data_IF_646216501291
#
_entry.id   IF_646216501291
#
_cell.length_a   1.000
_cell.length_b   1.000
_cell.length_c   1.000
_cell.angle_alpha   90.00
_cell.angle_beta   90.00
_cell.angle_gamma   90.00
#
_symmetry.space_group_name_H-M   'P 1'
#
loop_
_entity.id
_entity.type
_entity.pdbx_description
1 polymer ?
#
# COMPACT_ATOMS: atom_id res chain seq x y z
N UNK A 1 -20.43 -13.70 29.04
CA UNK A 1 -20.76 -14.60 27.78
C UNK A 1 -20.25 -13.70 27.02
N UNK A 2 -19.79 -13.82 25.97
CA UNK A 2 -20.04 -12.50 24.92
C UNK A 2 -22.10 -12.74 24.20
N UNK A 3 -21.99 -10.96 23.79
CA UNK A 3 -23.21 -11.09 23.27
C UNK A 3 -23.44 -12.00 21.88
N UNK A 4 -24.28 -12.06 21.42
CA UNK A 4 -25.17 -12.76 20.15
C UNK A 4 -24.27 -12.25 18.66
N UNK A 5 -24.55 -10.74 18.88
CA UNK A 5 -24.05 -9.59 17.80
C UNK A 5 -22.23 -9.88 18.40
N UNK A 6 -21.81 -10.06 19.41
CA UNK A 6 -19.94 -10.08 19.28
C UNK A 6 -19.94 -11.53 19.12
N UNK A 7 -20.34 -12.27 19.20
CA UNK A 7 -20.16 -13.80 18.15
C UNK A 7 -20.38 -13.76 16.86
N UNK A 8 -21.15 -12.97 16.38
CA UNK A 8 -21.21 -12.57 14.84
C UNK A 8 -19.56 -11.88 14.72
N UNK A 9 -19.73 -11.11 14.98
CA UNK A 9 -18.70 -10.23 14.80
C UNK A 9 -17.45 -11.01 14.86
N UNK A 10 -16.82 -11.56 16.60
CA UNK A 10 -15.50 -12.38 16.25
C UNK A 10 -15.88 -13.59 14.93
N UNK A 11 -16.86 -14.33 14.78
CA UNK A 11 -16.25 -15.51 13.52
C UNK A 11 -16.19 -14.61 12.15
N UNK A 12 -17.07 -13.57 12.22
CA UNK A 12 -16.60 -12.86 10.93
C UNK A 12 -15.50 -12.64 10.58
N UNK A 13 -15.05 -11.76 11.66
CA UNK A 13 -13.30 -11.41 11.70
C UNK A 13 -12.20 -12.32 11.71
N UNK A 14 -12.81 -13.53 12.45
CA UNK A 14 -11.85 -15.15 11.92
C UNK A 14 -11.71 -15.57 10.99
N UNK A 15 -12.66 -15.63 10.05
CA UNK A 15 -13.04 -15.81 8.45
C UNK A 15 -12.59 -14.61 7.52
N UNK A 16 -12.98 -13.65 7.66
CA UNK A 16 -12.17 -12.24 6.88
C UNK A 16 -10.90 -12.22 7.04
N UNK A 17 -10.10 -12.41 7.57
CA UNK A 17 -8.80 -12.24 8.14
C UNK A 17 -7.89 -13.26 7.79
N UNK A 18 -8.60 -14.07 6.93
CA UNK A 18 -7.82 -15.79 6.81
C UNK A 18 -8.70 -16.26 4.73
N UNK A 19 -9.95 -15.62 4.57
CA UNK A 19 -10.65 -15.43 3.61
C UNK A 19 -10.87 -14.25 2.71
N UNK A 20 -10.95 -14.03 1.34
CA UNK A 20 -11.34 -12.47 0.55
C UNK A 20 -12.79 -12.97 0.83
N UNK A 21 -13.41 -11.39 1.13
CA UNK A 21 -14.51 -11.23 1.31
C UNK A 21 -15.78 -11.89 0.81
N UNK A 22 -15.63 -11.77 -0.62
CA UNK A 22 -16.40 -12.56 -1.55
C UNK A 22 -16.46 -14.11 -1.26
N UNK A 23 -15.75 -14.16 -1.08
CA UNK A 23 -15.74 -16.54 -0.62
C UNK A 23 -16.07 -16.51 1.00
N UNK A 24 -16.71 -15.35 1.74
CA UNK A 24 -16.90 -15.71 2.87
C UNK A 24 -18.73 -15.88 2.60
N UNK A 25 -19.39 -17.00 3.44
CA UNK A 25 -20.87 -16.43 3.40
C UNK A 25 -21.18 -16.81 4.75
N UNK A 26 -22.69 -15.77 4.79
CA UNK A 26 -23.51 -15.76 6.14
C UNK A 26 -23.59 -17.13 6.83
N UNK A 27 -23.74 -18.23 5.74
CA UNK A 27 -23.79 -19.14 6.68
C UNK A 27 -22.28 -19.45 7.32
N UNK A 28 -21.10 -19.69 6.54
CA UNK A 28 -20.71 -20.03 7.38
C UNK A 28 -20.16 -18.97 8.62
N UNK A 29 -20.12 -17.56 8.82
CA UNK A 29 -20.34 -17.16 9.88
C UNK A 29 -21.21 -17.17 10.92
N UNK A 30 -22.10 -17.62 10.72
CA UNK A 30 -23.63 -18.36 11.72
C UNK A 30 -22.62 -19.45 11.94
N UNK A 31 -22.26 -20.63 11.46
CA UNK A 31 -22.12 -21.70 11.89
C UNK A 31 -20.98 -21.18 12.46
N UNK A 32 -19.79 -20.70 12.27
CA UNK A 32 -18.46 -20.51 13.46
C UNK A 32 -18.79 -19.90 14.76
N UNK A 33 -19.85 -19.04 14.73
CA UNK A 33 -20.63 -18.38 15.72
C UNK A 33 -21.73 -19.46 16.34
N UNK A 34 -21.74 -20.65 16.14
CA UNK A 34 -22.72 -21.12 16.36
C UNK A 34 -24.38 -20.96 16.53
N UNK A 35 -24.69 -19.57 15.82
CA UNK A 35 -26.08 -19.36 15.42
C UNK A 35 -26.47 -19.93 14.06
N UNK A 36 -27.71 -19.68 14.44
CA UNK A 36 -28.35 -20.06 12.78
C UNK A 36 -28.97 -19.06 12.20
N UNK A 37 -28.70 -19.08 10.04
CA UNK A 37 -28.95 -18.10 9.64
C UNK A 37 -30.25 -17.00 9.90
N UNK A 38 -30.78 -17.28 10.45
CA UNK A 38 -32.07 -16.38 11.24
C UNK A 38 -31.87 -15.55 12.39
N UNK A 39 -30.53 -15.65 12.84
CA UNK A 39 -30.27 -15.17 14.04
C UNK A 39 -29.75 -14.05 13.46
N UNK A 40 -28.83 -13.87 12.59
CA UNK A 40 -27.82 -13.65 11.59
C UNK A 40 -28.56 -11.66 11.06
N UNK A 41 -29.95 -12.15 10.85
CA UNK A 41 -30.38 -11.14 10.07
C UNK A 41 -31.33 -10.26 11.14
N UNK A 42 -31.06 -10.81 12.50
CA UNK A 42 -32.06 -9.36 13.23
C UNK A 42 -30.88 -9.00 13.62
N UNK A 43 -30.03 -8.69 13.47
CA UNK A 43 -28.60 -7.77 14.04
C UNK A 43 -27.85 -7.16 13.00
N UNK A 44 -28.12 -8.18 11.48
CA UNK A 44 -27.26 -7.24 9.68
C UNK A 44 -28.08 -7.55 8.81
N UNK A 45 -28.39 -6.44 8.27
CA UNK A 45 -28.94 -6.76 6.88
C UNK A 45 -28.34 -7.40 5.76
N UNK A 46 -27.31 -7.68 6.08
CA UNK A 46 -26.16 -8.66 4.92
C UNK A 46 -24.92 -8.69 5.68
N UNK A 47 -23.99 -9.06 4.41
CA UNK A 47 -22.44 -9.73 5.16
C UNK A 47 -22.01 -8.28 4.73
N UNK A 48 -22.75 -7.29 4.39
CA UNK A 48 -21.78 -5.94 4.03
C UNK A 48 -22.10 -5.30 4.88
N UNK A 49 -23.26 -5.19 5.98
CA UNK A 49 -23.53 -4.23 6.85
C UNK A 49 -22.73 -5.00 8.06
N UNK A 50 -22.50 -6.30 8.59
CA UNK A 50 -21.66 -6.14 9.69
C UNK A 50 -20.14 -6.56 8.87
N UNK A 51 -19.62 -6.42 7.58
CA UNK A 51 -18.28 -6.03 7.61
C UNK A 51 -18.14 -4.72 7.56
N UNK A 52 -18.76 -3.85 7.20
CA UNK A 52 -18.81 -2.45 7.37
C UNK A 52 -18.91 -2.14 9.12
N UNK A 53 -19.78 -2.74 9.93
CA UNK A 53 -19.59 -2.53 11.54
C UNK A 53 -18.00 -3.14 11.67
N UNK A 54 -17.55 -4.29 11.23
CA UNK A 54 -16.38 -4.41 11.70
C UNK A 54 -15.10 -3.24 11.24
N UNK A 55 -15.16 -2.51 10.49
CA UNK A 55 -14.53 -1.54 9.84
C UNK A 55 -14.70 -0.22 11.05
N UNK A 56 -15.78 -0.05 11.25
CA UNK A 56 -16.16 1.38 11.73
C UNK A 56 -15.69 0.43 13.20
N UNK A 57 -15.28 -0.20 13.85
CA UNK A 57 -15.12 -0.67 15.26
C UNK A 57 -13.57 -0.60 15.37
N UNK A 58 -12.55 -1.18 14.18
CA UNK A 58 -11.32 -0.92 13.97
C UNK A 58 -10.65 0.62 13.95
N UNK A 59 -11.70 1.69 13.10
CA UNK A 59 -11.67 2.73 12.90
C UNK A 59 -12.00 3.65 14.47
N UNK A 60 -12.87 2.98 15.17
CA UNK A 60 -12.97 3.47 16.87
C UNK A 60 -11.74 2.93 17.53
N UNK A 61 -10.92 2.03 17.52
CA UNK A 61 -10.10 1.56 18.67
C UNK A 61 -8.41 1.96 18.31
N UNK A 62 -8.39 2.52 16.57
CA UNK A 62 -7.19 3.25 16.31
C UNK A 62 -7.15 4.56 16.71
N UNK A 63 -8.61 5.38 16.51
CA UNK A 63 -8.75 6.60 17.05
C UNK A 63 -8.20 6.90 18.23
N UNK A 64 -8.73 5.64 18.97
CA UNK A 64 -8.75 5.71 20.92
C UNK A 64 -7.38 5.49 20.98
N UNK A 65 -6.45 4.56 20.06
CA UNK A 65 -5.04 4.25 19.87
C UNK A 65 -4.37 5.67 20.14
N UNK A 66 -4.47 6.89 18.70
CA UNK A 66 -3.77 7.37 18.48
C UNK A 66 -3.97 8.97 18.60
N UNK A 67 -5.30 9.14 19.22
CA UNK A 67 -5.82 10.79 19.20
C UNK A 67 -4.98 11.49 20.00
N UNK A 68 -4.76 10.57 21.35
CA UNK A 68 -3.44 11.54 22.25
C UNK A 68 -2.16 11.70 22.40
N UNK A 69 -1.16 11.43 21.70
CA UNK A 69 -0.13 11.02 21.85
C UNK A 69 0.74 11.43 23.26
N UNK A 70 1.55 11.00 23.46
CA UNK A 70 1.54 11.32 25.23
C UNK A 70 3.05 11.51 25.04
N UNK A 71 3.64 13.07 25.77
CA UNK A 71 4.84 13.23 26.04
C UNK A 71 4.84 14.72 26.53
N UNK A 72 5.64 15.38 26.91
CA UNK A 72 6.57 16.81 27.36
C UNK A 72 6.12 17.53 26.30
N UNK A 73 7.06 17.02 25.12
CA UNK A 73 7.95 17.84 24.02
C UNK A 73 6.74 16.96 22.80
N UNK A 74 7.48 17.43 21.76
CA UNK A 74 6.92 17.18 20.19
C UNK A 74 7.65 15.90 20.06
N UNK A 75 9.18 15.69 20.28
CA UNK A 75 9.63 14.56 20.23
C UNK A 75 9.24 12.88 20.53
N UNK A 76 8.73 13.81 22.09
CA UNK A 76 8.11 12.44 23.10
C UNK A 76 6.90 11.91 22.34
N UNK A 77 5.71 12.94 21.79
CA UNK A 77 4.70 12.86 21.12
C UNK A 77 4.56 12.04 19.71
N UNK A 78 6.07 12.62 18.90
CA UNK A 78 6.04 11.34 17.99
C UNK A 78 6.50 10.08 18.45
N UNK A 79 6.89 10.22 19.34
CA UNK A 79 7.93 8.09 19.78
C UNK A 79 6.34 8.17 19.99
N UNK A 80 5.62 8.41 20.70
CA UNK A 80 4.20 7.43 21.70
C UNK A 80 3.25 7.31 20.15
N UNK A 81 2.85 8.51 19.13
CA UNK A 81 2.35 8.17 17.81
C UNK A 81 2.76 6.96 17.36
N UNK A 82 4.31 7.48 16.60
CA UNK A 82 5.40 6.08 15.93
C UNK A 82 4.70 4.37 16.67
N UNK A 83 4.51 4.49 18.29
CA UNK A 83 4.76 3.33 18.86
C UNK A 83 3.47 3.18 19.13
N UNK A 84 2.19 3.58 19.11
CA UNK A 84 0.62 3.52 19.07
C UNK A 84 0.28 2.68 17.53
N UNK A 85 1.34 3.12 16.43
CA UNK A 85 0.58 2.53 15.31
C UNK A 85 1.15 1.71 15.15
N UNK A 86 2.62 0.97 15.30
CA UNK A 86 3.18 -0.21 15.49
C UNK A 86 2.29 -1.12 16.49
N UNK A 87 2.32 -1.02 17.89
CA UNK A 87 1.57 -1.79 18.44
C UNK A 87 0.18 -2.21 18.71
N UNK A 88 -0.64 -1.49 18.12
CA UNK A 88 -1.94 -1.50 17.40
C UNK A 88 -2.01 -2.61 16.06
N UNK A 89 -1.03 -2.43 15.72
CA UNK A 89 -0.96 -3.38 14.41
C UNK A 89 -0.33 -4.56 14.75
N UNK A 90 0.30 -4.32 15.90
CA UNK A 90 0.85 -5.97 16.07
C UNK A 90 -0.26 -6.77 16.89
N UNK A 91 -1.26 -5.69 17.76
CA UNK A 91 -2.30 -6.78 18.84
C UNK A 91 -2.69 -6.65 18.17
N UNK A 92 -3.72 -6.47 17.26
CA UNK A 92 -4.88 -6.54 16.51
C UNK A 92 -4.26 -6.91 14.61
N UNK A 93 -3.35 -7.90 14.47
CA UNK A 93 -3.00 -8.60 13.45
C UNK A 93 -4.25 -9.07 12.53
N UNK A 94 -5.63 -9.98 13.11
CA UNK A 94 -6.57 -10.18 12.31
C UNK A 94 -7.43 -8.60 11.88
N UNK A 95 -7.90 -7.91 12.59
CA UNK A 95 -8.67 -6.27 12.57
C UNK A 95 -7.83 -5.77 11.25
N UNK A 96 -6.66 -5.92 11.93
CA UNK A 96 -5.46 -4.99 10.71
C UNK A 96 -5.61 -5.29 9.15
N UNK A 97 -5.66 -6.97 9.17
CA UNK A 97 -6.12 -7.72 7.62
C UNK A 97 -7.42 -7.45 7.38
N UNK A 98 -8.69 -7.84 7.80
CA UNK A 98 -10.23 -7.16 7.58
C UNK A 98 -9.97 -5.61 7.31
N UNK A 99 -9.61 -4.71 7.78
CA UNK A 99 -9.41 -3.55 7.80
C UNK A 99 -8.72 -3.23 6.67
N UNK A 100 -7.89 -4.15 6.12
CA UNK A 100 -6.69 -3.39 4.67
C UNK A 100 -7.80 -3.94 3.60
N UNK A 101 -8.71 -5.01 3.55
CA UNK A 101 -9.55 -5.47 2.25
C UNK A 101 -10.46 -4.49 2.01
N UNK A 102 -10.57 -3.70 3.77
CA UNK A 102 -12.41 -3.43 3.74
C UNK A 102 -11.57 -1.72 3.03
N UNK A 103 -10.68 -1.20 3.17
CA UNK A 103 -10.08 -0.14 2.82
C UNK A 103 -10.42 -0.03 1.19
N UNK A 104 -9.61 -0.90 0.57
CA UNK A 104 -9.64 -1.64 -0.51
C UNK A 104 -11.00 -1.13 -1.42
N UNK A 105 -12.06 -1.87 -0.55
CA UNK A 105 -13.44 -2.36 -1.07
C UNK A 105 -14.33 -1.15 -1.04
N UNK A 106 -14.18 -0.33 0.09
CA UNK A 106 -14.94 0.92 1.03
C UNK A 106 -14.06 1.59 0.62
N UNK A 107 -13.44 2.93 0.18
CA UNK A 107 -12.37 3.53 -0.16
C UNK A 107 -12.32 4.56 0.97
N UNK A 108 -14.08 4.95 1.83
CA UNK A 108 -14.36 6.21 2.15
C UNK A 108 -13.79 5.55 3.48
N UNK A 109 -13.27 4.67 4.06
CA UNK A 109 -12.72 3.94 5.06
C UNK A 109 -11.60 4.41 5.45
N UNK A 110 -10.26 4.41 4.14
CA UNK A 110 -9.17 4.99 4.06
C UNK A 110 -8.83 6.45 4.34
N UNK A 111 -10.07 7.02 3.61
CA UNK A 111 -10.32 8.23 4.03
C UNK A 111 -10.75 9.12 5.53
N UNK A 112 -11.34 7.97 6.12
CA UNK A 112 -11.26 8.05 7.55
C UNK A 112 -10.17 8.01 8.48
N UNK A 113 -9.71 6.70 8.09
CA UNK A 113 -8.20 6.87 8.60
C UNK A 113 -7.29 7.97 8.53
N UNK A 114 -7.32 8.14 7.02
CA UNK A 114 -6.07 9.30 6.81
C UNK A 114 -6.30 10.57 7.56
N UNK A 115 -8.19 10.48 7.89
CA UNK A 115 -8.46 12.09 8.66
C UNK A 115 -7.74 12.11 10.01
N UNK A 116 -8.31 10.39 10.81
CA UNK A 116 -7.63 10.18 12.19
C UNK A 116 -6.05 10.38 12.36
N UNK A 117 -5.47 9.54 11.33
CA UNK A 117 -3.38 9.79 11.59
C UNK A 117 -3.38 11.10 10.84
N UNK A 118 -3.93 12.71 10.30
CA UNK A 118 -3.82 13.99 10.32
C UNK A 118 -3.86 14.01 11.71
N UNK A 119 -4.75 14.24 12.38
CA UNK A 119 -5.16 14.90 13.32
C UNK A 119 -4.56 14.64 14.36
N UNK A 120 -3.89 13.18 14.49
CA UNK A 120 -3.07 12.80 15.48
C UNK A 120 -1.83 13.04 15.78
N UNK A 121 -0.76 13.31 13.74
CA UNK A 121 -0.13 14.18 13.79
C UNK A 121 0.11 15.52 14.12
N UNK A 122 -1.06 16.34 13.65
CA UNK A 122 -0.84 17.85 13.60
C UNK A 122 -1.07 17.75 15.33
N UNK A 123 -1.57 17.05 16.26
CA UNK A 123 -1.49 17.15 17.43
C UNK A 123 -0.36 16.71 17.97
N UNK A 124 0.76 16.20 17.57
CA UNK A 124 2.02 15.66 17.83
C UNK A 124 2.59 16.52 17.34
N UNK A 125 3.11 17.41 16.81
CA UNK A 125 3.49 18.45 15.82
C UNK A 125 3.17 20.05 16.56
N UNK A 126 1.82 20.38 17.15
CA UNK A 126 1.16 21.66 17.29
C UNK A 126 1.20 22.18 16.13
N UNK A 127 0.80 22.28 15.31
CA UNK A 127 0.69 22.61 13.97
C UNK A 127 -0.56 21.54 12.80
N UNK A 128 -1.35 22.41 12.06
CA UNK A 128 -2.16 21.81 10.56
C UNK A 128 -0.93 21.33 10.03
N UNK A 129 -0.98 20.00 9.52
CA UNK A 129 -0.29 18.96 8.58
C UNK A 129 -1.09 18.84 7.09
N UNK A 130 -0.23 18.50 6.15
CA UNK A 130 -0.77 18.26 4.85
C UNK A 130 -0.50 17.06 4.24
N UNK A 131 -1.07 17.05 2.93
CA UNK A 131 -0.62 15.62 2.47
C UNK A 131 0.60 14.76 2.07
N UNK A 132 1.88 16.36 2.29
CA UNK A 132 3.43 15.21 2.11
C UNK A 132 3.76 15.39 3.59
N UNK A 133 3.44 16.01 4.47
CA UNK A 133 3.82 15.38 6.19
C UNK A 133 2.36 13.93 6.69
N UNK A 134 1.53 13.94 5.52
CA UNK A 134 0.79 13.04 6.36
C UNK A 134 1.75 11.37 5.57
N UNK A 135 1.90 11.58 3.84
CA UNK A 135 2.75 10.81 3.35
C UNK A 135 4.17 9.90 3.81
N UNK A 136 4.87 11.20 4.30
CA UNK A 136 6.02 10.98 4.72
C UNK A 136 6.03 10.30 5.64
N UNK A 137 5.43 10.65 7.07
CA UNK A 137 5.32 10.23 7.79
C UNK A 137 4.43 9.01 8.45
N UNK A 138 3.12 8.97 8.29
CA UNK A 138 1.51 7.97 8.06
C UNK A 138 2.18 7.30 7.26
N UNK A 139 2.79 7.22 5.88
CA UNK A 139 2.56 6.34 5.05
C UNK A 139 3.86 5.19 5.08
N UNK A 140 5.29 6.07 5.46
CA UNK A 140 6.32 5.06 6.39
C UNK A 140 5.80 4.32 7.30
N UNK A 141 5.62 5.00 8.58
CA UNK A 141 5.29 4.40 9.41
C UNK A 141 4.22 3.05 9.42
N UNK A 142 2.74 3.34 9.00
CA UNK A 142 1.74 2.70 8.64
C UNK A 142 2.42 0.97 7.65
N UNK A 143 3.17 1.41 6.65
CA UNK A 143 4.05 0.15 5.98
C UNK A 143 4.59 -0.51 7.23
N UNK A 144 5.63 -0.20 7.43
CA UNK A 144 6.41 -0.87 8.04
C UNK A 144 5.16 -1.44 9.53
N UNK A 145 4.37 -0.90 9.76
CA UNK A 145 3.50 -1.84 10.89
C UNK A 145 2.92 -3.09 10.26
N UNK A 146 2.64 -2.52 9.08
CA UNK A 146 1.95 -3.43 8.78
C UNK A 146 2.55 -4.63 8.02
N UNK A 147 3.55 -4.34 7.50
CA UNK A 147 4.38 -5.58 6.49
C UNK A 147 5.33 -6.50 7.83
N UNK A 148 5.41 -5.89 9.10
CA UNK A 148 5.58 -6.28 10.31
C UNK A 148 4.96 -7.44 10.64
N UNK A 149 3.39 -6.89 11.22
CA UNK A 149 2.42 -7.70 11.96
C UNK A 149 2.10 -8.47 10.98
N UNK A 150 1.74 -8.18 9.81
CA UNK A 150 1.23 -9.34 8.27
C UNK A 150 2.29 -10.25 8.00
N UNK A 151 3.28 -9.51 7.30
CA UNK A 151 4.45 -10.74 6.54
C UNK A 151 5.54 -11.02 7.32
N UNK A 152 5.75 -10.70 8.73
CA UNK A 152 6.84 -10.98 9.34
C UNK A 152 8.40 -10.69 9.58
N UNK A 153 7.64 -9.54 8.44
CA UNK A 153 9.04 -8.36 7.88
C UNK A 153 9.99 -8.17 9.70
N UNK A 154 11.45 -7.99 9.31
CA UNK A 154 11.70 -7.59 10.97
C UNK A 154 12.50 -5.96 10.42
N UNK A 155 10.93 -5.25 11.63
CA UNK A 155 11.36 -3.59 11.57
C UNK A 155 12.38 -3.11 12.95
N UNK A 156 13.15 -2.84 13.06
CA UNK A 156 13.86 -1.99 14.09
C UNK A 156 12.88 -0.82 14.61
N UNK A 157 12.18 -0.80 15.61
CA UNK A 157 10.91 -0.13 16.24
C UNK A 157 11.63 1.33 16.65
N UNK A 158 12.75 0.90 16.88
CA UNK A 158 13.24 2.38 17.50
C UNK A 158 14.04 3.25 16.68
N UNK A 159 14.17 3.25 15.08
CA UNK A 159 14.66 3.74 13.73
C UNK A 159 13.14 4.48 13.88
N UNK A 160 11.97 4.06 13.52
CA UNK A 160 11.00 4.74 13.01
C UNK A 160 10.84 6.19 13.71
N UNK A 161 11.28 6.57 15.41
CA UNK A 161 10.98 7.93 15.89
C UNK A 161 12.22 9.08 15.16
N UNK A 162 13.06 7.73 14.85
CA UNK A 162 14.49 8.98 14.46
C UNK A 162 14.14 9.16 13.19
N UNK A 163 13.79 8.50 12.21
CA UNK A 163 13.80 8.88 11.09
C UNK A 163 12.24 9.88 10.65
N UNK A 164 11.25 10.19 11.66
CA UNK A 164 10.03 10.77 11.69
C UNK A 164 10.59 12.13 12.34
N UNK A 165 11.86 12.39 13.13
CA UNK A 165 12.85 13.35 13.71
C UNK A 165 13.53 14.06 12.77
N UNK A 166 14.40 13.32 12.25
CA UNK A 166 15.88 13.57 11.78
C UNK A 166 15.47 13.38 10.19
N UNK A 167 14.89 12.73 9.72
CA UNK A 167 15.17 12.39 8.24
C UNK A 167 16.03 11.06 8.09
N UNK A 168 15.75 10.32 7.12
CA UNK A 168 17.00 9.24 6.23
C UNK A 168 17.95 9.85 5.93
N UNK A 169 18.02 10.65 5.22
CA UNK A 169 19.35 10.98 4.70
C UNK A 169 19.86 12.25 4.82
N UNK A 170 20.26 12.59 6.15
CA UNK A 170 20.48 14.06 7.04
C UNK A 170 21.78 14.95 6.13
N UNK A 171 21.31 15.95 6.47
CA UNK A 171 21.94 17.07 5.50
C UNK A 171 22.45 16.79 4.01
N UNK A 172 21.55 15.55 3.71
CA UNK A 172 21.22 15.72 2.04
C UNK A 172 20.42 17.06 1.25
N UNK A 173 21.24 17.87 0.36
CA UNK A 173 20.00 18.04 -0.52
C UNK A 173 19.64 18.08 -1.63
N UNK A 174 18.80 17.99 -2.48
CA UNK A 174 18.73 17.66 -3.63
C UNK A 174 17.95 18.88 -4.67
N UNK A 175 18.65 18.71 -6.10
CA UNK A 175 18.62 19.52 -6.95
C UNK A 175 17.03 19.48 -7.77
N UNK A 176 15.78 19.92 -7.40
CA UNK A 176 14.34 19.74 -8.48
C UNK A 176 14.69 20.14 -9.90
N UNK A 177 15.24 20.14 -10.60
CA UNK A 177 16.24 20.02 -12.01
C UNK A 177 16.64 18.68 -12.27
N UNK A 178 16.96 18.25 -11.45
CA UNK A 178 17.97 17.04 -11.38
C UNK A 178 16.66 15.73 -11.24
N UNK A 179 15.98 16.23 -9.98
CA UNK A 179 15.10 14.99 -9.52
C UNK A 179 13.61 15.28 -11.32
N UNK A 180 12.95 16.14 -11.26
CA UNK A 180 11.91 15.90 -12.38
C UNK A 180 12.54 16.31 -13.54
N UNK A 181 13.30 16.65 -13.76
CA UNK A 181 14.15 16.75 -15.37
C UNK A 181 14.06 15.50 -16.84
N UNK A 182 13.88 16.06 -17.54
CA UNK A 182 14.09 14.82 -18.87
C UNK A 182 12.48 14.03 -18.93
N UNK A 183 12.20 13.92 -20.36
CA UNK A 183 10.98 13.36 -20.14
C UNK A 183 11.15 11.94 -20.32
N UNK A 184 10.53 11.38 -19.42
CA UNK A 184 10.20 10.09 -19.27
C UNK A 184 10.07 9.14 -20.48
N UNK A 185 10.89 8.30 -20.53
CA UNK A 185 10.45 7.32 -21.98
C UNK A 185 9.48 6.29 -21.76
N UNK A 186 8.64 6.00 -22.47
CA UNK A 186 7.47 5.06 -22.55
C UNK A 186 8.14 3.64 -22.77
N UNK A 187 7.75 2.20 -22.00
CA UNK A 187 7.81 1.24 -22.73
C UNK A 187 7.56 1.45 -24.03
N UNK A 188 8.38 0.63 -25.11
CA UNK A 188 8.51 0.83 -26.53
C UNK A 188 7.45 -0.94 -26.02
N UNK A 189 5.96 -0.55 -27.18
CA UNK A 189 5.10 -1.54 -27.09
C UNK A 189 5.39 -2.50 -28.62
N UNK A 190 5.82 -3.40 -28.20
CA UNK A 190 5.95 -4.76 -29.06
C UNK A 190 4.39 -4.27 -30.15
N UNK A 191 4.98 -4.79 -31.28
CA UNK A 191 4.54 -4.34 -32.68
C UNK A 191 3.87 -5.39 -33.09
N UNK A 192 4.09 -7.05 -32.99
CA UNK A 192 3.52 -8.13 -32.95
C UNK A 192 3.28 -8.54 -31.49
N UNK A 193 2.29 -9.02 -30.94
CA UNK A 193 2.51 -9.31 -29.59
C UNK A 193 1.66 -11.22 -30.03
N UNK A 194 2.77 -11.92 -29.40
CA UNK A 194 2.23 -13.43 -29.00
C UNK A 194 1.25 -13.57 -28.66
N UNK A 195 0.58 -15.39 -28.66
CA UNK A 195 -1.12 -15.19 -27.67
C UNK A 195 -0.95 -14.76 -26.41
N UNK A 196 0.51 -15.54 -25.87
CA UNK A 196 0.64 -15.44 -24.37
C UNK A 196 0.47 -13.47 -24.28
N UNK A 197 1.46 -12.83 -24.51
CA UNK A 197 1.26 -11.29 -24.49
C UNK A 197 -0.14 -10.82 -24.59
N UNK A 198 -0.87 -10.98 -25.69
CA UNK A 198 -2.48 -10.67 -26.11
C UNK A 198 -3.01 -11.26 -24.78
N UNK A 199 -2.91 -12.66 -24.44
CA UNK A 199 -3.32 -12.72 -23.39
C UNK A 199 -3.52 -12.24 -22.09
N UNK A 200 -2.25 -11.68 -22.01
CA UNK A 200 -1.57 -10.72 -20.72
C UNK A 200 -2.12 -9.44 -20.81
N UNK A 201 -2.27 -8.78 -21.59
CA UNK A 201 -2.87 -7.44 -22.32
C UNK A 201 -4.33 -7.49 -21.64
N UNK A 202 -4.82 -8.33 -22.53
CA UNK A 202 -6.40 -8.65 -22.15
C UNK A 202 -6.88 -9.04 -20.39
N UNK A 203 -5.89 -9.73 -19.91
CA UNK A 203 -6.71 -9.17 -18.55
C UNK A 203 -5.98 -8.47 -17.76
N UNK A 204 -4.95 -7.73 -17.94
CA UNK A 204 -4.48 -6.63 -17.54
C UNK A 204 -5.77 -5.17 -17.63
N UNK A 205 -6.28 -5.58 -18.79
CA UNK A 205 -7.22 -4.17 -18.66
C UNK A 205 -9.03 -4.80 -17.85
N UNK A 206 -8.68 -6.20 -17.95
CA UNK A 206 -10.28 -6.52 -17.45
C UNK A 206 -10.04 -6.91 -16.23
N UNK A 207 -9.03 -7.08 -15.35
CA UNK A 207 -8.56 -7.28 -13.79
C UNK A 207 -8.56 -5.77 -13.35
N UNK A 208 -8.13 -4.73 -14.45
CA UNK A 208 -8.26 -2.98 -13.65
C UNK A 208 -9.19 -2.89 -13.95
N UNK A 209 -10.74 -2.97 -14.68
CA UNK A 209 -11.89 -2.47 -14.90
C UNK A 209 -12.68 -3.20 -13.76
N UNK A 210 -12.50 -4.79 -13.67
CA UNK A 210 -13.54 -5.27 -12.87
C UNK A 210 -13.21 -6.17 -11.60
N UNK A 211 -11.91 -6.54 -11.51
CA UNK A 211 -11.14 -7.09 -10.41
C UNK A 211 -11.26 -8.52 -10.65
N UNK A 212 -10.30 -9.06 -9.96
CA UNK A 212 -9.71 -10.65 -10.13
C UNK A 212 -11.08 -12.09 -10.02
N UNK A 213 -12.20 -11.30 -9.15
CA UNK A 213 -13.39 -12.16 -9.03
C UNK A 213 -14.47 -12.21 -10.40
N UNK A 214 -14.59 -10.92 -10.48
CA UNK A 214 -15.49 -10.41 -11.72
C UNK A 214 -15.40 -10.91 -13.19
N UNK A 215 -14.19 -11.11 -13.30
CA UNK A 215 -13.13 -11.32 -14.77
C UNK A 215 -13.12 -12.91 -14.87
N UNK A 216 -13.82 -13.46 -15.89
CA UNK A 216 -13.62 -14.80 -16.09
C UNK A 216 -12.82 -14.84 -17.65
N UNK A 217 -12.63 -16.31 -17.73
CA UNK A 217 -11.44 -16.68 -18.52
C UNK A 217 -11.94 -16.70 -19.99
N UNK A 218 -13.27 -16.98 -20.29
CA UNK A 218 -13.74 -16.10 -21.05
C UNK A 218 -13.31 -15.17 -22.25
N UNK A 219 -13.85 -13.99 -20.72
CA UNK A 219 -13.92 -12.67 -21.33
C UNK A 219 -12.33 -12.17 -21.66
N UNK A 220 -11.57 -13.04 -21.10
CA UNK A 220 -9.64 -12.80 -21.43
C UNK A 220 -9.88 -13.11 -22.57
N UNK A 221 -10.29 -14.50 -23.18
CA UNK A 221 -9.99 -15.21 -24.83
C UNK A 221 -10.55 -14.45 -25.61
N UNK A 222 -11.90 -14.08 -25.45
CA UNK A 222 -12.50 -13.31 -26.09
C UNK A 222 -11.77 -12.01 -26.62
N UNK A 223 -11.62 -10.91 -25.75
CA UNK A 223 -10.72 -9.81 -25.79
C UNK A 223 -9.29 -10.22 -26.39
N UNK A 224 -8.87 -11.11 -26.76
CA UNK A 224 -7.40 -11.54 -26.64
C UNK A 224 -7.59 -11.95 -28.19
N UNK A 225 -8.77 -12.27 -28.79
CA UNK A 225 -9.51 -13.09 -29.98
C UNK A 225 -8.36 -14.50 -30.14
N UNK A 226 -8.57 -14.99 -29.01
CA UNK A 226 -8.16 -16.50 -29.21
C UNK A 226 -8.93 -17.28 -28.04
N UNK A 227 -9.28 -18.71 -28.48
CA UNK A 227 -9.57 -20.03 -28.11
C UNK A 227 -9.40 -19.86 -26.11
N UNK A 228 -10.18 -20.65 -25.81
CA UNK A 228 -10.40 -20.81 -24.19
C UNK A 228 -9.44 -22.27 -24.21
N UNK A 229 -8.78 -22.90 -25.51
CA UNK A 229 -8.24 -24.13 -25.29
C UNK A 229 -6.52 -23.16 -25.62
N UNK A 230 -6.63 -22.10 -26.11
CA UNK A 230 -5.26 -21.15 -26.18
C UNK A 230 -4.84 -20.50 -24.94
N UNK A 231 -5.67 -20.28 -24.08
CA UNK A 231 -5.41 -19.86 -22.54
C UNK A 231 -4.76 -21.25 -21.85
N UNK A 232 -5.81 -22.39 -22.22
CA UNK A 232 -4.64 -23.36 -20.87
C UNK A 232 -3.99 -24.29 -21.50
N UNK A 233 -3.40 -23.66 -22.59
CA UNK A 233 -2.65 -24.04 -23.35
C UNK A 233 -0.68 -23.10 -22.49
N UNK A 234 -1.08 -21.99 -22.15
CA UNK A 234 -0.15 -21.27 -21.56
C UNK A 234 -0.21 -20.67 -20.11
N UNK A 235 -1.64 -21.29 -19.54
CA UNK A 235 -1.30 -20.67 -18.02
C UNK A 235 -2.44 -22.25 -17.34
N UNK A 236 -2.27 -22.55 -16.57
CA UNK A 236 -3.05 -23.77 -15.90
C UNK A 236 -4.67 -23.49 -15.30
N UNK A 237 -3.81 -22.36 -14.67
CA UNK A 237 -5.41 -21.74 -13.99
C UNK A 237 -5.63 -20.17 -14.20
N UNK A 238 -6.72 -19.70 -13.64
CA UNK A 238 -6.49 -18.11 -13.38
C UNK A 238 -5.53 -17.67 -12.46
N UNK A 239 -5.47 -18.32 -11.32
CA UNK A 239 -4.57 -17.90 -10.23
C UNK A 239 -3.18 -18.00 -10.90
N UNK A 240 -3.24 -18.92 -11.31
CA UNK A 240 -1.37 -18.88 -12.47
C UNK A 240 -1.23 -18.06 -13.17
N UNK A 241 -2.28 -17.46 -14.04
CA UNK A 241 -1.74 -16.25 -14.96
C UNK A 241 -2.03 -15.19 -14.15
N UNK A 242 -3.06 -14.76 -13.03
CA UNK A 242 -2.86 -13.45 -12.55
C UNK A 242 -1.40 -13.42 -11.76
N UNK A 243 -0.77 -14.48 -10.98
CA UNK A 243 0.36 -14.15 -10.67
C UNK A 243 1.24 -14.10 -12.04
N UNK A 244 1.57 -14.78 -13.01
CA UNK A 244 2.17 -14.11 -13.95
C UNK A 244 1.96 -12.37 -14.50
N UNK A 245 0.68 -12.45 -14.39
CA UNK A 245 0.60 -10.85 -14.93
C UNK A 245 1.18 -9.77 -13.58
N UNK A 246 1.04 -10.16 -12.16
CA UNK A 246 2.02 -9.37 -11.53
C UNK A 246 3.00 -9.47 -11.55
N UNK A 247 4.08 -10.54 -12.10
CA UNK A 247 5.06 -10.75 -12.17
C UNK A 247 5.44 -9.42 -13.28
N UNK A 248 4.46 -9.58 -14.49
CA UNK A 248 5.11 -8.90 -15.62
C UNK A 248 4.70 -7.11 -14.92
N UNK A 249 3.74 -6.91 -14.44
CA UNK A 249 3.52 -5.74 -13.84
C UNK A 249 4.84 -5.23 -13.06
N UNK A 250 5.48 -6.17 -12.06
CA UNK A 250 6.72 -5.78 -11.49
C UNK A 250 7.67 -5.27 -12.34
N UNK A 251 7.91 -6.33 -13.21
CA UNK A 251 9.18 -6.06 -14.55
C UNK A 251 8.52 -4.75 -15.01
N UNK A 252 7.71 -4.31 -15.39
CA UNK A 252 7.19 -3.34 -16.40
C UNK A 252 7.63 -1.79 -15.45
N UNK A 253 7.27 -1.49 -14.28
CA UNK A 253 7.55 -0.63 -13.59
C UNK A 253 8.91 -0.80 -12.98
N UNK A 254 9.86 -1.86 -12.85
CA UNK A 254 11.03 -2.00 -12.44
C UNK A 254 11.84 -1.20 -13.37
N UNK A 255 11.53 -1.74 -14.71
CA UNK A 255 12.08 -1.34 -16.33
C UNK A 255 11.99 0.27 -16.50
N UNK A 256 10.80 0.61 -15.94
CA UNK A 256 10.70 1.80 -16.45
C UNK A 256 11.67 2.95 -15.47
N UNK A 257 11.64 2.64 -14.20
CA UNK A 257 12.07 3.39 -13.38
C UNK A 257 13.85 3.08 -13.95
N UNK A 258 14.24 1.82 -14.09
CA UNK A 258 15.89 1.84 -14.27
C UNK A 258 16.10 2.52 -15.54
N UNK A 259 15.16 3.10 -16.30
CA UNK A 259 15.42 3.22 -17.92
C UNK A 259 15.83 4.93 -17.25
N UNK A 260 14.78 5.02 -16.64
CA UNK A 260 14.16 6.69 -16.64
C UNK A 260 15.24 7.54 -15.07
N UNK A 261 15.86 6.71 -14.62
CA UNK A 261 16.17 7.02 -13.48
C UNK A 261 17.68 8.01 -13.43
N UNK A 262 18.72 7.76 -14.46
CA UNK A 262 19.73 8.90 -14.66
C UNK A 262 19.09 10.37 -14.67
N UNK A 263 20.01 11.16 -14.03
CA UNK A 263 19.55 12.60 -14.45
C UNK A 263 19.90 12.86 -15.89
N UNK A 264 19.06 14.26 -16.87
CA UNK A 264 19.15 14.64 -18.01
C UNK A 264 20.21 15.37 -18.19
N UNK A 265 21.27 15.53 -17.31
CA UNK A 265 22.02 15.83 -17.90
C UNK A 265 23.39 14.82 -17.58
N UNK A 266 22.96 13.25 -17.35
CA UNK A 266 24.18 12.53 -17.38
C UNK A 266 24.93 12.38 -16.12
N UNK A 267 25.05 12.95 -15.40
CA UNK A 267 25.43 12.91 -14.15
C UNK A 267 24.79 12.40 -12.76
N UNK A 268 26.03 11.51 -12.28
CA UNK A 268 25.43 11.13 -11.01
C UNK A 268 24.02 11.45 -10.10
N UNK A 269 23.44 10.77 -9.84
CA UNK A 269 22.41 11.47 -8.70
C UNK A 269 23.24 11.40 -7.35
N UNK A 270 22.69 12.33 -6.01
CA UNK A 270 23.13 11.71 -4.91
C UNK A 270 21.93 11.16 -4.47
N UNK A 271 22.32 10.30 -3.63
CA UNK A 271 21.45 9.22 -2.85
C UNK A 271 19.74 9.53 -2.83
N UNK A 272 19.47 10.73 -1.84
CA UNK A 272 18.44 11.15 -1.60
C UNK A 272 17.28 11.83 -3.22
N UNK A 273 18.47 12.23 -4.18
CA UNK A 273 18.01 12.65 -5.58
C UNK A 273 17.58 11.26 -6.58
N UNK A 274 18.41 10.14 -5.92
CA UNK A 274 17.88 9.16 -6.93
C UNK A 274 16.46 8.46 -6.16
N UNK A 275 16.22 8.10 -4.98
CA UNK A 275 15.38 8.07 -4.61
C UNK A 275 14.03 8.80 -4.59
N UNK A 276 14.23 10.45 -4.81
CA UNK A 276 12.81 11.09 -5.70
C UNK A 276 12.58 11.11 -6.77
N UNK A 277 13.49 10.79 -7.44
CA UNK A 277 13.25 10.39 -8.78
C UNK A 277 12.71 8.95 -9.17
N UNK A 278 13.27 7.91 -7.97
CA UNK A 278 12.06 7.06 -8.40
C UNK A 278 10.61 6.85 -7.79
N UNK A 279 10.96 8.19 -6.97
CA UNK A 279 8.92 8.15 -6.31
C UNK A 279 8.53 9.22 -7.33
N UNK A 280 9.14 10.25 -7.98
CA UNK A 280 8.78 10.60 -9.37
C UNK A 280 8.52 10.01 -10.51
N UNK A 281 9.38 9.20 -10.75
CA UNK A 281 9.05 8.23 -11.89
C UNK A 281 7.77 6.61 -11.60
N UNK A 282 7.35 6.43 -10.40
CA UNK A 282 6.83 5.63 -9.85
C UNK A 282 5.15 6.33 -10.49
N UNK A 283 5.34 7.62 -9.80
CA UNK A 283 3.98 8.39 -10.49
C UNK A 283 3.49 8.78 -11.48
N UNK A 284 4.96 8.81 -12.01
CA UNK A 284 4.40 9.25 -13.57
C UNK A 284 4.08 7.95 -14.33
N UNK A 285 5.00 6.70 -13.65
CA UNK A 285 4.30 5.35 -14.29
C UNK A 285 2.38 5.24 -14.23
N UNK A 286 2.01 5.72 -13.14
CA UNK A 286 1.00 5.07 -12.72
C UNK A 286 -0.10 6.28 -13.31
N UNK A 287 0.57 7.57 -13.93
CA UNK A 287 -0.31 7.74 -15.13
C UNK A 287 -0.06 7.65 -16.42
N UNK A 288 0.55 6.45 -16.94
CA UNK A 288 0.35 5.96 -18.43
C UNK A 288 -0.06 4.69 -18.00
N UNK A 289 0.06 4.46 -17.02
CA UNK A 289 -0.81 2.45 -17.02
C UNK A 289 -1.56 2.65 -15.34
N UNK A 290 -2.89 3.18 -15.90
CA UNK A 290 -3.95 3.27 -14.80
C UNK A 290 -3.85 1.98 -14.24
N UNK A 291 -4.14 1.18 -15.02
CA UNK A 291 -4.86 -0.58 -14.30
C UNK A 291 -3.43 -1.30 -13.48
N UNK A 292 -2.40 -0.65 -13.50
CA UNK A 292 -1.27 -1.57 -12.63
C UNK A 292 -1.90 -1.48 -11.12
N UNK A 293 -1.64 -0.63 -10.40
CA UNK A 293 -1.72 -0.57 -9.12
C UNK A 293 -3.26 -0.93 -8.62
N UNK A 294 -4.60 -0.89 -9.09
CA UNK A 294 -5.61 -1.73 -8.55
C UNK A 294 -5.64 -3.49 -8.48
N UNK A 295 -4.81 -3.70 -9.87
CA UNK A 295 -4.34 -4.99 -9.96
C UNK A 295 -3.36 -5.91 -8.67
N UNK A 296 -2.69 -4.64 -8.28
CA UNK A 296 -1.36 -4.78 -7.71
C UNK A 296 -2.18 -5.09 -6.10
N UNK A 297 -2.88 -4.10 -6.13
CA UNK A 297 -3.79 -4.33 -4.67
C UNK A 297 -5.05 -5.16 -4.78
N UNK A 298 -5.52 -5.29 -5.36
CA UNK A 298 -6.31 -6.71 -4.96
C UNK A 298 -5.66 -7.75 -4.91
N UNK A 299 -4.57 -8.47 -5.60
CA UNK A 299 -3.74 -8.96 -5.13
C UNK A 299 -2.85 -9.65 -3.91
N UNK A 300 -2.87 -8.41 -3.25
CA UNK A 300 -2.84 -8.51 -1.73
C UNK A 300 -3.44 -9.77 -1.13
N UNK A 301 -4.90 -9.49 -1.38
CA UNK A 301 -6.15 -10.23 -0.81
C UNK A 301 -5.98 -11.86 -1.31
N UNK A 302 -5.96 -11.66 -2.96
CA UNK A 302 -6.10 -12.79 -3.59
C UNK A 302 -4.76 -13.28 -3.84
N UNK A 303 -3.61 -13.05 -4.12
CA UNK A 303 -2.52 -13.73 -4.00
C UNK A 303 -1.30 -13.02 -3.48
N UNK A 304 -1.43 -13.63 -1.93
CA UNK A 304 -0.20 -12.89 -1.64
C UNK A 304 0.83 -12.66 -1.13
N UNK A 305 1.54 -14.38 -1.90
CA UNK A 305 2.51 -14.66 -2.37
C UNK A 305 3.25 -13.83 -3.47
N UNK A 306 2.52 -13.79 -4.32
CA UNK A 306 2.80 -13.02 -5.79
C UNK A 306 3.16 -11.29 -5.09
N UNK A 307 2.27 -11.17 -4.33
CA UNK A 307 2.68 -9.71 -3.75
C UNK A 307 3.89 -9.70 -2.94
N UNK A 308 4.24 -10.41 -2.16
CA UNK A 308 5.66 -10.82 -1.55
C UNK A 308 6.43 -10.72 -1.96
N UNK A 309 6.19 -11.57 -3.74
CA UNK A 309 7.63 -11.13 -4.07
C UNK A 309 7.65 -10.61 -5.11
N UNK A 310 6.50 -9.80 -5.49
CA UNK A 310 6.02 -8.13 -6.02
C UNK A 310 7.09 -7.07 -5.27
N UNK A 311 7.37 -7.02 -3.56
CA UNK A 311 8.07 -5.81 -3.21
C UNK A 311 9.31 -6.45 -3.12
N UNK A 312 9.58 -7.64 -2.98
CA UNK A 312 10.59 -8.28 -2.61
C UNK A 312 11.81 -8.13 -3.57
N UNK A 313 11.27 -7.94 -5.27
CA UNK A 313 12.04 -7.43 -5.94
C UNK A 313 12.60 -5.70 -5.91
N UNK A 314 11.75 -4.80 -5.47
CA UNK A 314 12.58 -3.63 -4.64
C UNK A 314 13.01 -3.85 -3.80
N UNK A 315 12.86 -4.38 -2.69
CA UNK A 315 13.86 -4.40 -1.24
C UNK A 315 15.57 -5.01 -2.47
N UNK A 316 15.30 -6.24 -3.09
CA UNK A 316 16.74 -6.38 -4.05
C UNK A 316 16.89 -5.92 -4.51
N UNK A 317 16.79 -4.80 -5.04
CA UNK A 317 17.03 -3.22 -5.91
C UNK A 317 17.52 -2.50 -5.09
N UNK A 318 16.93 -2.10 -3.68
CA UNK A 318 18.07 -1.24 -2.95
C UNK A 318 19.28 -1.91 -2.11
N UNK A 319 18.93 -3.11 -1.69
CA UNK A 319 20.03 -4.14 -1.45
C UNK A 319 21.59 -3.85 -2.39
N UNK A 320 21.39 -4.32 -3.54
CA UNK A 320 22.45 -3.82 -4.17
C UNK A 320 23.31 -2.31 -4.60
N UNK A 321 22.22 -1.52 -3.98
CA UNK A 321 23.32 -0.26 -3.69
C UNK A 321 22.97 0.09 -2.31
N UNK A 322 23.93 -0.50 -1.29
CA UNK A 322 24.41 -0.33 0.13
C UNK A 322 24.74 0.95 0.66
N UNK A 323 24.70 2.02 -0.10
CA UNK A 323 25.23 2.79 0.64
C UNK A 323 24.31 4.00 1.62
N UNK A 324 24.87 3.69 2.26
CA UNK A 324 24.60 3.98 4.07
C UNK A 324 23.15 5.24 3.85
N UNK A 325 22.32 3.92 5.07
CA UNK A 325 20.92 4.80 5.31
C UNK A 325 20.79 5.75 6.74
N UNK A 326 22.23 6.33 6.73
CA UNK A 326 22.39 6.63 7.98
C UNK A 326 22.55 6.07 9.40
N UNK A 327 22.22 6.23 10.45
CA UNK A 327 22.16 5.78 11.63
C UNK A 327 20.83 4.50 11.18
N UNK A 328 20.06 4.91 10.77
CA UNK A 328 18.54 3.83 10.58
C UNK A 328 19.54 2.50 10.07
N UNK A 329 18.74 0.74 10.14
CA UNK A 329 18.88 -0.17 9.82
C UNK A 329 18.44 0.05 8.64
N UNK A 330 18.75 -0.35 7.35
CA UNK A 330 18.93 -0.66 5.94
C UNK A 330 17.16 -1.44 6.12
N UNK A 331 17.29 -2.59 6.32
CA UNK A 331 15.73 -2.75 5.94
C UNK A 331 14.61 -1.99 6.65
N UNK A 332 14.66 -1.71 7.82
CA UNK A 332 13.58 -0.51 7.97
C UNK A 332 13.37 0.51 7.66
N UNK A 333 14.65 1.18 6.59
CA UNK A 333 14.38 2.61 5.91
C UNK A 333 14.26 2.19 4.71
N UNK A 334 14.30 1.07 3.68
CA UNK A 334 13.75 0.12 2.97
C UNK A 334 12.49 0.52 2.59
N UNK A 335 12.08 -0.24 3.55
CA UNK A 335 10.38 -0.36 4.39
C UNK A 335 9.61 0.70 4.51
N UNK A 336 10.34 1.79 5.49
CA UNK A 336 9.66 2.91 5.15
C UNK A 336 9.31 3.80 4.03
N UNK A 337 10.53 4.05 3.14
CA UNK A 337 10.38 4.14 1.75
C UNK A 337 9.86 3.70 0.98
N UNK A 338 9.47 2.93 0.80
CA UNK A 338 8.55 1.65 0.03
C UNK A 338 6.71 1.92 0.57
N UNK A 339 7.02 2.58 2.03
CA UNK A 339 5.24 2.53 2.36
C UNK A 339 5.34 4.24 1.67
N UNK A 340 6.27 5.23 1.94
CA UNK A 340 5.83 6.68 1.07
C UNK A 340 5.25 6.28 -0.08
N UNK A 341 5.91 5.38 -1.13
CA UNK A 341 5.68 5.07 -2.40
C UNK A 341 4.43 4.28 -2.62
N UNK A 342 4.04 3.40 -1.80
CA UNK A 342 2.59 2.58 -1.56
C UNK A 342 1.83 3.57 -1.73
N UNK A 343 1.94 4.72 -0.15
CA UNK A 343 0.71 5.35 0.03
C UNK A 343 0.64 6.66 -0.51
N UNK A 344 1.88 6.98 -1.57
CA UNK A 344 1.63 8.00 -3.07
C UNK A 344 1.33 7.53 -3.92
N UNK A 345 1.11 6.36 -4.45
CA UNK A 345 0.54 5.55 -5.39
C UNK A 345 -0.95 5.42 -4.70
N UNK A 346 -1.84 5.36 -3.63
CA UNK A 346 -2.87 5.13 -3.13
C UNK A 346 -3.46 6.53 -3.66
N UNK A 347 -2.71 7.56 -3.53
CA UNK A 347 -3.82 8.95 -3.61
C UNK A 347 -3.45 8.93 -5.18
N UNK A 348 -2.26 8.73 -5.42
CA UNK A 348 -2.36 8.80 -7.60
C UNK A 348 -3.83 8.11 -8.50
N UNK A 349 -3.94 7.11 -7.48
CA UNK A 349 -4.75 6.05 -8.34
C UNK A 349 -6.17 6.26 -8.20
N UNK A 350 -6.32 6.48 -6.63
CA UNK A 350 -7.67 6.13 -5.95
C UNK A 350 -8.57 7.52 -5.88
N UNK A 351 -7.64 8.70 -6.19
CA UNK A 351 -8.50 10.23 -5.76
C UNK A 351 -8.88 11.00 -6.82
N UNK A 352 -9.87 11.78 -6.96
CA UNK A 352 -10.70 12.23 -7.58
C UNK A 352 -9.72 13.49 -7.86
N UNK A 353 -9.26 14.28 -6.93
CA UNK A 353 -8.82 15.18 -6.67
C UNK A 353 -6.90 14.42 -7.75
N UNK A 354 -6.65 14.87 -8.93
CA UNK A 354 -4.86 14.97 -9.17
C UNK A 354 -4.10 15.39 -8.01
N UNK A 355 -3.36 14.37 -7.85
CA UNK A 355 -2.35 14.72 -6.61
C UNK A 355 -1.04 15.79 -7.66
N UNK A 356 -1.04 16.69 -6.73
CA UNK A 356 -0.01 17.52 -7.40
C UNK A 356 1.59 16.27 -7.18
N UNK A 357 1.61 15.60 -7.72
CA UNK A 357 3.01 14.36 -7.77
C UNK A 357 4.29 15.56 -7.69
N UNK A 358 4.34 16.66 -8.26
CA UNK A 358 5.63 17.58 -8.04
C UNK A 358 6.03 18.11 -6.72
N UNK A 359 4.52 18.66 -6.26
CA UNK A 359 5.05 19.74 -5.18
C UNK A 359 5.02 18.57 -4.21
N UNK A 360 4.11 17.17 -4.23
CA UNK A 360 4.27 16.08 -2.99
C UNK A 360 6.09 15.51 -2.93
N UNK A 361 6.09 15.07 -4.15
CA UNK A 361 7.50 14.31 -3.61
C UNK A 361 8.80 15.44 -3.31
N UNK A 362 8.47 17.17 -4.23
CA UNK A 362 9.84 17.82 -3.56
C UNK A 362 9.20 18.29 -1.74
N UNK A 363 8.21 18.00 -1.18
CA UNK A 363 8.11 18.45 0.38
C UNK A 363 8.34 17.43 0.57
N UNK A 364 8.32 15.79 0.76
CA UNK A 364 8.76 14.35 0.83
C UNK A 364 10.32 14.73 0.93
N UNK A 365 10.69 15.10 0.13
CA UNK A 365 12.55 15.24 -0.35
C UNK A 365 12.60 16.06 0.94
N UNK A 366 12.17 17.33 1.42
CA UNK A 366 12.50 18.19 2.63
C UNK A 366 12.71 17.24 3.85
N UNK A 367 11.53 16.49 4.45
CA UNK A 367 11.27 15.24 5.29
C UNK A 367 12.56 14.56 5.10
N UNK A 368 12.64 14.26 3.75
CA UNK A 368 13.50 12.87 3.99
C UNK A 368 14.93 13.39 4.55
N UNK A 369 15.73 14.43 3.79
CA UNK A 369 16.51 15.30 4.60
C UNK A 369 16.59 15.04 6.01
N UNK A 370 15.67 16.18 6.59
CA UNK A 370 15.65 16.98 7.78
C UNK A 370 14.41 15.82 8.94
N UNK A 371 13.51 14.90 8.74
CA UNK A 371 12.70 14.77 9.05
C UNK A 371 11.64 16.21 9.71
N UNK A 372 11.28 15.85 10.43
CA UNK A 372 10.51 16.83 11.32
C UNK A 372 11.42 18.14 12.22
N UNK A 373 12.81 17.81 12.33
CA UNK A 373 13.48 18.87 13.14
C UNK A 373 13.53 20.25 13.24
N UNK A 374 12.46 21.34 12.06
CA UNK A 374 12.54 22.09 12.25
C UNK A 374 11.34 22.74 12.70
N UNK A 375 10.60 21.58 13.27
CA UNK A 375 9.25 21.91 14.40
C UNK A 375 9.50 21.01 15.48
N UNK A 376 10.15 20.78 15.83
CA UNK A 376 10.31 19.71 17.46
C UNK A 376 11.07 20.77 18.16
N UNK A 377 11.37 21.84 18.37
CA UNK A 377 12.00 23.17 18.93
C UNK A 377 10.57 24.13 19.64
#
# INVERSE_FOLDING_TARGET
MLGTEDRLVQSAVELFSHKWYGTVSVAAICRGAGLSNGVFYRYFDGKEALFRRILEQVLEMIRNAVSAPRGSCKTDRIQSLARAVVSFSRDHTQLVAVFREGQYRFFEYERTLMAIYQQSLSFALGREIGLAEYLFAIGGLRFCAIRSALHGVVIRLEDLPQILCKGLFRGMTFDASRVFGGTATPHPVALEANARERLLRSGKRLFGEKGFFETNIHEITDLAELSVGAFYSHFESKETYFAELIRMLSHDVRSFISRNIAASDGSPLNRLERELRGLWLWLVYLTLDRDCYPIVREAEFVLPAAVREYYGHFVDGYRKNPEGNGDADQGTAIEFLLGIAHYSGIEAAFEMTPLNARAAVQAIGGYLSRGFSDWLD
#
